data_IF_331450396318
#
_entry.id   IF_331450396318
#
_cell.length_a   1.000
_cell.length_b   1.000
_cell.length_c   1.000
_cell.angle_alpha   90.00
_cell.angle_beta   90.00
_cell.angle_gamma   90.00
#
_symmetry.space_group_name_H-M   'P 1'
#
loop_
_entity.id
_entity.type
_entity.pdbx_description
1 polymer ?
#
# COMPACT_ATOMS: atom_id res chain seq x y z
N UNK A 1 -1.62 74.41 18.24
CA UNK A 1 -2.03 73.62 17.62
C UNK A 1 -1.05 72.12 17.73
N UNK A 2 -0.19 71.88 17.47
CA UNK A 2 0.82 70.89 17.89
C UNK A 2 0.26 69.76 18.57
N UNK A 3 0.25 70.45 20.18
CA UNK A 3 -0.17 69.21 20.70
C UNK A 3 -1.14 68.40 20.83
N UNK A 4 -2.20 69.19 20.01
CA UNK A 4 -3.76 68.79 19.63
C UNK A 4 -3.54 67.72 18.95
N UNK A 5 -2.84 67.87 17.94
CA UNK A 5 -2.69 67.12 16.62
C UNK A 5 -2.09 65.77 17.36
N UNK A 6 -1.00 65.37 18.08
CA UNK A 6 -0.01 64.63 18.85
C UNK A 6 -0.99 64.15 19.59
N UNK A 7 -1.66 64.50 20.82
CA UNK A 7 -2.92 63.60 21.38
C UNK A 7 -3.85 62.94 20.38
N UNK A 8 -4.42 63.75 19.52
CA UNK A 8 -5.24 63.15 18.54
C UNK A 8 -4.70 61.67 18.12
N UNK A 9 -3.29 62.16 17.68
CA UNK A 9 -2.74 60.66 16.96
C UNK A 9 -2.29 59.99 18.02
N UNK A 10 -2.59 59.51 19.52
CA UNK A 10 -1.95 59.02 19.94
C UNK A 10 -3.45 58.57 20.40
N UNK A 11 -4.56 58.70 20.83
CA UNK A 11 -6.08 58.27 20.26
C UNK A 11 -5.94 57.42 19.45
N UNK A 12 -6.02 57.59 18.49
CA UNK A 12 -5.71 57.24 17.23
C UNK A 12 -4.70 55.81 17.05
N UNK A 13 -3.92 55.92 17.62
CA UNK A 13 -3.76 54.30 17.21
C UNK A 13 -3.97 53.67 18.95
N UNK A 14 -3.92 54.10 19.54
CA UNK A 14 -4.79 53.25 21.02
C UNK A 14 -5.84 52.41 20.50
N UNK A 15 -6.95 53.18 19.88
CA UNK A 15 -8.02 52.61 19.30
C UNK A 15 -7.95 51.54 17.91
N UNK A 16 -6.47 52.01 17.30
CA UNK A 16 -6.20 51.23 16.16
C UNK A 16 -5.45 49.47 17.24
N UNK A 17 -4.61 49.63 17.93
CA UNK A 17 -4.45 48.73 18.72
C UNK A 17 -5.52 47.69 19.04
N UNK A 18 -6.02 48.47 20.11
CA UNK A 18 -7.70 47.78 20.63
C UNK A 18 -8.50 47.08 19.68
N UNK A 19 -8.54 47.26 18.32
CA UNK A 19 -9.21 46.82 17.31
C UNK A 19 -8.18 45.67 17.13
N UNK A 20 -6.99 45.99 16.81
CA UNK A 20 -6.32 44.30 16.20
C UNK A 20 -6.40 43.06 17.68
N UNK A 21 -6.06 43.69 18.91
CA UNK A 21 -6.70 42.59 20.17
C UNK A 21 -7.66 42.34 19.97
N UNK A 22 -8.78 42.81 19.67
CA UNK A 22 -10.42 41.93 19.40
C UNK A 22 -10.41 41.58 18.17
N UNK A 23 -9.93 41.74 17.14
CA UNK A 23 -9.27 40.53 16.22
C UNK A 23 -8.53 39.40 16.71
N UNK A 24 -7.69 39.31 17.05
CA UNK A 24 -7.22 38.27 17.62
C UNK A 24 -8.00 37.55 19.16
N UNK A 25 -9.12 37.88 19.36
CA UNK A 25 -9.64 37.70 20.34
C UNK A 25 -9.31 38.13 21.52
N UNK A 26 -8.84 39.11 22.01
CA UNK A 26 -8.55 39.13 23.45
C UNK A 26 -9.13 40.56 23.63
N UNK A 27 -9.83 40.18 24.50
CA UNK A 27 -11.33 41.80 25.40
C UNK A 27 -10.15 42.62 26.19
N UNK A 28 -9.85 43.67 25.60
CA UNK A 28 -8.79 44.67 26.49
C UNK A 28 -9.15 45.82 26.05
N UNK A 29 -9.35 46.40 27.74
CA UNK A 29 -9.73 47.70 28.41
C UNK A 29 -9.25 48.90 27.43
N UNK A 30 -9.52 49.87 27.52
CA UNK A 30 -9.14 50.86 27.20
C UNK A 30 -7.72 51.41 28.29
N UNK A 31 -8.36 51.58 29.37
CA UNK A 31 -7.20 51.38 30.42
C UNK A 31 -6.14 50.37 30.56
N UNK A 32 -6.46 48.90 30.13
CA UNK A 32 -5.40 48.27 30.16
C UNK A 32 -4.11 48.05 29.27
N UNK A 33 -4.56 49.08 27.81
CA UNK A 33 -4.06 49.03 26.94
C UNK A 33 -3.23 50.35 27.19
N UNK A 34 -3.45 51.33 28.10
CA UNK A 34 -2.34 52.78 28.63
C UNK A 34 -1.56 52.19 29.54
N UNK A 35 -1.95 51.14 30.64
CA UNK A 35 -1.08 50.51 31.78
C UNK A 35 0.31 49.49 31.07
N UNK A 36 0.21 48.65 29.73
CA UNK A 36 0.63 48.55 28.48
C UNK A 36 2.20 49.41 28.15
N UNK A 37 1.46 50.21 27.57
CA UNK A 37 1.84 51.65 26.74
C UNK A 37 3.10 52.48 28.34
N UNK A 38 2.33 52.35 29.29
CA UNK A 38 2.77 53.13 30.71
C UNK A 38 4.17 51.77 31.06
N UNK A 39 3.86 50.87 31.32
CA UNK A 39 4.60 49.81 31.53
C UNK A 39 5.50 49.04 30.72
N UNK A 40 5.32 48.87 29.44
CA UNK A 40 6.39 48.72 28.40
C UNK A 40 6.22 47.29 27.76
N UNK A 41 4.76 46.73 28.75
CA UNK A 41 5.04 45.09 28.42
C UNK A 41 3.89 45.02 27.43
N UNK A 42 4.60 44.16 26.64
CA UNK A 42 3.62 43.58 25.12
C UNK A 42 3.20 42.22 25.01
N UNK A 43 3.66 41.54 26.26
CA UNK A 43 3.62 39.93 26.28
C UNK A 43 2.38 39.17 25.45
N UNK A 44 1.00 40.52 25.46
CA UNK A 44 0.16 39.51 24.98
C UNK A 44 0.26 38.95 23.29
N UNK A 45 1.23 39.99 22.93
CA UNK A 45 1.26 39.73 21.20
C UNK A 45 2.23 38.78 21.36
N UNK A 46 3.30 38.97 21.75
CA UNK A 46 4.24 37.51 21.44
C UNK A 46 3.93 35.82 21.76
N UNK A 47 3.10 35.79 23.16
CA UNK A 47 2.73 34.48 23.22
C UNK A 47 1.73 33.81 22.01
N UNK A 48 0.64 35.06 21.58
CA UNK A 48 -0.30 34.21 20.50
C UNK A 48 0.74 33.99 19.58
N UNK A 49 1.71 34.81 18.91
CA UNK A 49 2.36 34.41 17.55
C UNK A 49 3.28 33.22 18.03
N UNK A 50 3.62 32.71 18.85
CA UNK A 50 4.22 31.69 19.20
C UNK A 50 3.34 30.15 19.41
N UNK A 51 2.41 30.07 19.83
CA UNK A 51 0.98 29.25 19.58
C UNK A 51 0.61 29.02 18.57
N UNK A 52 0.20 30.46 17.16
CA UNK A 52 0.16 30.25 16.31
C UNK A 52 1.24 29.43 15.10
N UNK A 53 2.47 29.63 15.86
CA UNK A 53 3.65 28.98 14.63
C UNK A 53 3.55 27.89 15.65
N UNK A 54 3.43 27.38 16.41
CA UNK A 54 3.46 25.85 17.08
C UNK A 54 2.19 25.33 16.37
N UNK A 55 1.18 25.31 16.53
CA UNK A 55 -0.21 24.78 15.81
C UNK A 55 0.02 25.01 14.41
N UNK A 56 0.58 25.91 13.53
CA UNK A 56 0.85 25.32 12.56
C UNK A 56 1.88 24.43 11.91
N UNK A 57 3.10 24.60 12.85
CA UNK A 57 3.84 23.30 12.62
C UNK A 57 3.57 21.67 13.12
N UNK A 58 2.61 21.65 14.20
CA UNK A 58 1.77 20.64 14.36
C UNK A 58 1.20 20.18 13.19
N UNK A 59 -0.03 21.26 12.24
CA UNK A 59 -0.58 20.60 11.30
C UNK A 59 0.73 20.20 10.31
N UNK A 60 1.32 20.98 9.92
CA UNK A 60 2.50 20.71 9.15
C UNK A 60 3.10 19.09 8.72
N UNK A 61 3.15 18.82 10.39
CA UNK A 61 3.75 17.54 10.34
C UNK A 61 2.86 16.51 10.45
N UNK A 62 1.61 16.48 10.63
CA UNK A 62 0.58 15.86 10.47
C UNK A 62 0.21 15.85 8.60
N UNK A 63 0.51 16.64 7.84
CA UNK A 63 0.10 16.56 6.75
C UNK A 63 1.00 16.11 6.30
N UNK A 64 2.14 16.21 6.52
CA UNK A 64 3.49 15.00 6.20
C UNK A 64 3.29 13.95 6.06
N UNK A 65 3.12 13.21 7.58
CA UNK A 65 2.67 12.37 8.24
C UNK A 65 1.81 11.06 7.55
N UNK A 66 0.31 11.91 6.98
CA UNK A 66 -0.56 11.66 5.97
C UNK A 66 0.09 11.46 4.87
N UNK A 67 0.99 12.53 4.38
CA UNK A 67 1.49 12.20 2.88
C UNK A 67 2.16 10.91 2.55
N UNK A 68 2.91 10.31 3.92
CA UNK A 68 4.56 9.52 4.34
C UNK A 68 3.00 7.94 3.88
N UNK A 69 2.13 7.95 4.71
CA UNK A 69 1.12 7.08 4.79
C UNK A 69 -0.08 6.80 3.30
N UNK A 70 0.19 8.43 2.72
CA UNK A 70 -0.57 7.76 1.14
C UNK A 70 0.35 7.55 0.66
N UNK A 71 1.74 7.32 0.49
CA UNK A 71 3.01 7.00 -0.47
C UNK A 71 3.08 5.07 -0.38
N UNK A 72 2.73 5.02 0.79
CA UNK A 72 2.65 4.08 1.00
C UNK A 72 1.39 2.98 0.68
N UNK A 73 0.41 3.68 1.03
CA UNK A 73 -0.74 3.28 0.13
C UNK A 73 -0.69 2.65 -1.26
N UNK A 74 -0.27 3.97 -2.10
CA UNK A 74 0.06 3.76 -3.43
C UNK A 74 1.26 2.39 -4.16
N UNK A 75 1.93 2.30 -3.20
CA UNK A 75 3.54 1.48 -3.37
C UNK A 75 2.80 -0.13 -3.52
N UNK A 76 1.87 -0.48 -2.05
CA UNK A 76 0.90 -1.51 -2.11
C UNK A 76 0.11 -1.80 -3.41
N UNK A 77 -0.70 -0.92 -3.83
CA UNK A 77 -1.77 -0.95 -4.79
C UNK A 77 -1.15 -1.19 -6.00
N UNK A 78 0.27 -0.82 -6.51
CA UNK A 78 1.16 -1.01 -7.29
C UNK A 78 1.76 -2.27 -7.35
N UNK A 79 2.09 -2.91 -6.55
CA UNK A 79 2.29 -4.39 -5.57
C UNK A 79 0.94 -5.01 -6.15
N UNK A 80 0.03 -4.59 -5.52
CA UNK A 80 -1.29 -5.86 -6.10
C UNK A 80 -1.48 -5.23 -7.51
N UNK A 81 -1.55 -4.71 -8.02
CA UNK A 81 -1.63 -4.08 -9.83
C UNK A 81 -0.76 -5.50 -10.10
N UNK A 82 0.61 -5.15 -10.16
CA UNK A 82 1.62 -5.96 -10.82
C UNK A 82 1.14 -7.88 -10.31
N UNK A 83 1.08 -7.99 -9.81
CA UNK A 83 0.25 -9.32 -9.25
C UNK A 83 -0.86 -9.46 -9.79
N UNK A 84 -1.69 -8.77 -10.06
CA UNK A 84 -2.64 -8.73 -11.56
C UNK A 84 -2.16 -9.28 -12.69
N UNK A 85 -1.52 -8.29 -12.95
CA UNK A 85 -0.75 -8.35 -14.56
C UNK A 85 0.10 -9.97 -14.37
N UNK A 86 0.54 -10.12 -13.59
CA UNK A 86 1.26 -11.76 -13.25
C UNK A 86 0.63 -12.86 -13.49
N UNK A 87 -0.38 -12.97 -12.81
CA UNK A 87 -1.56 -13.27 -12.73
C UNK A 87 -2.49 -13.61 -14.40
N UNK A 88 -2.69 -12.08 -14.93
CA UNK A 88 -3.10 -12.82 -16.18
C UNK A 88 -2.15 -13.01 -17.04
N UNK A 89 -0.93 -13.01 -17.30
CA UNK A 89 -0.29 -13.72 -18.18
C UNK A 89 -0.20 -15.14 -17.66
N UNK A 90 -0.05 -15.22 -16.65
CA UNK A 90 -0.22 -16.65 -15.98
C UNK A 90 -1.28 -17.77 -16.61
N UNK A 91 -2.68 -16.85 -16.57
CA UNK A 91 -4.33 -17.24 -16.97
C UNK A 91 -3.76 -17.50 -18.47
N UNK A 92 -3.36 -16.58 -19.36
CA UNK A 92 -3.04 -16.68 -20.54
C UNK A 92 -2.13 -17.70 -21.40
N UNK A 93 -0.96 -17.97 -20.47
CA UNK A 93 -0.40 -19.56 -20.72
C UNK A 93 -1.14 -20.99 -20.44
N UNK A 94 -2.14 -20.81 -19.55
CA UNK A 94 -3.04 -21.87 -18.89
C UNK A 94 -4.13 -21.46 -20.04
N UNK A 95 -4.33 -20.31 -21.15
CA UNK A 95 -5.82 -20.02 -21.61
C UNK A 95 -5.73 -21.79 -22.75
N UNK A 96 -4.38 -21.81 -23.16
CA UNK A 96 -3.83 -23.20 -23.70
C UNK A 96 -4.01 -24.97 -23.16
N UNK A 97 -4.45 -24.55 -21.52
CA UNK A 97 -4.40 -25.60 -20.41
C UNK A 97 -5.89 -25.78 -20.05
N UNK A 98 -7.06 -25.08 -20.91
CA UNK A 98 -8.46 -25.81 -21.25
C UNK A 98 -7.99 -26.97 -22.12
N UNK A 99 -6.83 -26.88 -22.55
CA UNK A 99 -6.62 -28.63 -23.88
C UNK A 99 -5.67 -29.12 -22.25
N UNK A 100 -5.81 -29.21 -21.33
CA UNK A 100 -4.86 -29.65 -20.19
C UNK A 100 -5.70 -31.08 -19.52
N UNK A 101 -6.92 -31.16 -19.76
CA UNK A 101 -8.16 -32.08 -19.24
C UNK A 101 -7.71 -33.21 -20.46
N UNK A 102 -8.00 -32.41 -21.63
CA UNK A 102 -7.96 -33.18 -22.93
C UNK A 102 -6.76 -33.56 -23.10
N UNK A 103 -5.50 -33.24 -23.57
CA UNK A 103 -4.45 -33.63 -23.68
C UNK A 103 -3.82 -35.12 -22.23
N UNK A 104 -4.46 -34.35 -21.17
CA UNK A 104 -3.98 -35.39 -19.66
C UNK A 104 -4.92 -36.70 -20.42
N UNK A 105 -6.00 -36.23 -20.54
CA UNK A 105 -6.81 -37.31 -21.21
C UNK A 105 -6.39 -38.30 -22.34
N UNK A 106 -5.97 -37.97 -23.15
CA UNK A 106 -5.02 -38.19 -24.59
C UNK A 106 -3.84 -39.13 -24.11
N UNK A 107 -2.74 -37.90 -23.47
CA UNK A 107 -1.65 -39.07 -22.63
C UNK A 107 -1.90 -39.98 -21.79
N UNK A 108 -2.98 -40.40 -21.15
CA UNK A 108 -3.48 -41.35 -21.08
C UNK A 108 -4.32 -42.47 -21.58
N UNK A 109 -4.43 -42.47 -22.57
CA UNK A 109 -5.10 -42.88 -23.68
C UNK A 109 -4.05 -43.86 -24.36
N UNK A 110 -3.08 -43.19 -24.92
CA UNK A 110 -1.90 -43.44 -25.38
C UNK A 110 -0.51 -44.44 -24.36
N UNK A 111 -0.67 -44.04 -23.28
CA UNK A 111 -0.03 -45.18 -22.30
C UNK A 111 -0.79 -46.01 -22.12
N UNK A 112 -2.37 -46.26 -22.13
CA UNK A 112 -2.80 -47.25 -21.79
C UNK A 112 -2.80 -48.11 -22.81
N UNK A 113 -2.55 -47.75 -23.87
CA UNK A 113 -2.73 -48.36 -25.53
C UNK A 113 -1.59 -48.96 -25.59
N UNK A 114 -0.30 -48.12 -25.55
CA UNK A 114 0.63 -49.13 -25.43
C UNK A 114 0.67 -50.39 -24.16
N UNK A 115 0.29 -50.00 -23.30
CA UNK A 115 0.76 -50.97 -22.30
C UNK A 115 0.01 -52.20 -22.61
N UNK A 116 -1.41 -52.12 -23.27
CA UNK A 116 -2.01 -53.51 -23.70
C UNK A 116 -1.33 -53.95 -25.04
N UNK A 117 -0.74 -53.46 -26.15
CA UNK A 117 0.46 -53.71 -27.01
C UNK A 117 1.51 -54.35 -26.14
N UNK A 118 2.24 -54.20 -25.20
CA UNK A 118 3.43 -54.84 -24.39
C UNK A 118 2.35 -55.77 -23.88
N UNK A 119 1.07 -56.05 -23.31
CA UNK A 119 0.69 -57.01 -22.60
C UNK A 119 0.28 -58.02 -23.77
N UNK A 120 -0.23 -57.93 -24.46
CA UNK A 120 -0.65 -58.63 -25.90
C UNK A 120 1.20 -59.42 -26.46
N UNK A 121 1.46 -58.70 -26.54
CA UNK A 121 3.04 -59.07 -26.98
C UNK A 121 3.53 -60.44 -26.02
N UNK A 122 3.54 -59.90 -24.85
CA UNK A 122 3.94 -61.00 -23.62
C UNK A 122 3.14 -62.24 -23.38
N UNK A 123 1.74 -61.98 -23.41
CA UNK A 123 0.95 -63.17 -23.74
C UNK A 123 0.88 -64.21 -25.11
N UNK A 124 1.46 -63.55 -26.41
CA UNK A 124 1.59 -64.29 -27.14
C UNK A 124 2.64 -64.84 -27.41
N UNK A 125 3.95 -64.52 -26.52
CA UNK A 125 5.36 -64.88 -26.15
C UNK A 125 4.82 -66.33 -25.44
N UNK A 126 4.21 -65.79 -24.37
CA UNK A 126 3.64 -66.86 -23.16
C UNK A 126 2.75 -68.09 -24.46
N UNK A 127 2.24 -68.05 -25.12
CA UNK A 127 1.59 -69.21 -25.76
C UNK A 127 2.60 -69.81 -26.57
N UNK A 128 3.24 -69.01 -27.38
CA UNK A 128 4.13 -69.70 -28.61
C UNK A 128 5.38 -70.39 -27.86
N UNK A 129 5.72 -70.23 -26.66
CA UNK A 129 6.86 -71.02 -25.95
C UNK A 129 6.19 -71.59 -24.55
N UNK A 130 5.29 -72.91 -24.75
CA UNK A 130 4.81 -73.58 -23.56
C UNK A 130 5.50 -74.51 -22.93
N UNK A 131 7.06 -74.58 -23.49
CA UNK A 131 7.94 -76.00 -23.18
C UNK A 131 9.01 -74.98 -22.30
N UNK A 132 8.53 -73.86 -21.85
CA UNK A 132 9.49 -73.22 -20.95
C UNK A 132 8.77 -73.20 -19.99
N UNK A 133 7.19 -73.40 -19.60
CA UNK A 133 6.63 -73.75 -18.68
C UNK A 133 6.65 -75.00 -17.72
N UNK A 134 6.80 -75.66 -18.77
CA UNK A 134 6.41 -77.25 -18.46
C UNK A 134 8.00 -78.08 -18.64
N UNK A 135 8.97 -77.52 -19.39
CA UNK A 135 10.19 -77.55 -19.10
C UNK A 135 11.31 -77.21 -18.03
N UNK A 136 10.45 -76.59 -17.12
CA UNK A 136 11.38 -76.26 -15.85
C UNK A 136 11.97 -76.93 -14.76
N UNK A 137 11.27 -78.28 -14.73
CA UNK A 137 12.26 -79.61 -14.02
C UNK A 137 13.12 -80.01 -14.81
N UNK A 138 13.46 -79.76 -16.14
CA UNK A 138 14.68 -80.53 -16.99
C UNK A 138 15.66 -79.22 -17.50
N UNK A 139 15.50 -78.17 -17.34
CA UNK A 139 16.50 -77.81 -17.21
C UNK A 139 16.64 -76.24 -16.72
N UNK A 140 17.37 -75.59 -15.77
CA UNK A 140 17.68 -74.82 -15.32
C UNK A 140 18.01 -73.67 -16.28
N UNK A 141 17.29 -72.81 -16.14
CA UNK A 141 17.81 -72.02 -17.14
C UNK A 141 18.37 -70.94 -16.62
N UNK A 142 19.74 -70.75 -17.48
CA UNK A 142 21.13 -70.12 -16.96
C UNK A 142 21.15 -68.84 -18.00
N UNK A 143 20.78 -67.84 -17.23
CA UNK A 143 21.31 -66.48 -18.02
C UNK A 143 20.24 -66.25 -18.83
#
# INVERSE_FOLDING_TARGET
MSNQAEMKQRDNCKIRIQRQLEIMGKDVSGEQIEDMFEQGKWDVFSENLLADVKGARAALNEIESRHRELLRLEGRIRDVHELFLQMAVLVEKQADTLNVIELNVQKTLDYTGEAKAQVRKAVQYKKKNPCRTICCFCCPCVN
#
